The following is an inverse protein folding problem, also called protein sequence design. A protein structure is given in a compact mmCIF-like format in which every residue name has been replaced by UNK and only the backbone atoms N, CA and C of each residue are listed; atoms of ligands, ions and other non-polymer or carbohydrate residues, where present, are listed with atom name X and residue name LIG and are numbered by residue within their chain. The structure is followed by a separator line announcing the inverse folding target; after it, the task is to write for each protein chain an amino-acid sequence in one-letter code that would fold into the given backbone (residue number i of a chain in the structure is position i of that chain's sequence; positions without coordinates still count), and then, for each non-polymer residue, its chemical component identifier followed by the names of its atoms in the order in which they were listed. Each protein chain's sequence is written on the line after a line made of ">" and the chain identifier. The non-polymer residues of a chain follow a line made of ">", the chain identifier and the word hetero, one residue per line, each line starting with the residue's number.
data_IF_333253648675
#
_entry.id   IF_333253648675
#
_cell.length_a   1.000
_cell.length_b   1.000
_cell.length_c   1.000
_cell.angle_alpha   90.00
_cell.angle_beta   90.00
_cell.angle_gamma   90.00
#
_symmetry.space_group_name_H-M   'P 1'
#
loop_
_entity.id
_entity.type
_entity.pdbx_description
1 polymer ?
#
# COMPACT_ATOMS: atom_id res chain seq x y z
N UNK A 1 11.85 -22.54 -0.68
CA UNK A 1 13.32 -22.29 -0.23
C UNK A 1 13.32 -22.19 1.09
N UNK A 2 14.66 -23.49 1.67
CA UNK A 2 14.33 -23.24 3.01
C UNK A 2 15.30 -22.18 3.93
N UNK A 3 14.25 -21.46 4.70
CA UNK A 3 14.67 -20.00 5.73
C UNK A 3 15.92 -20.37 6.35
N UNK A 4 16.96 -19.79 6.34
CA UNK A 4 18.07 -19.93 6.98
C UNK A 4 17.90 -18.86 8.41
N UNK A 5 18.43 -18.86 9.42
CA UNK A 5 19.00 -17.18 10.05
C UNK A 5 20.04 -16.88 9.55
N UNK A 6 19.58 -15.55 8.87
CA UNK A 6 21.10 -14.92 8.90
C UNK A 6 22.07 -14.11 9.78
N UNK A 7 22.03 -14.54 10.81
CA UNK A 7 22.93 -14.09 12.22
C UNK A 7 23.21 -15.81 12.67
N UNK A 8 24.58 -15.93 12.47
CA UNK A 8 25.22 -16.91 13.60
C UNK A 8 24.68 -16.82 14.88
N UNK A 9 25.05 -17.76 16.10
CA UNK A 9 24.91 -17.49 17.43
C UNK A 9 26.32 -16.84 18.16
N UNK A 10 27.13 -16.89 17.24
CA UNK A 10 28.69 -16.07 17.81
C UNK A 10 28.27 -14.26 17.70
N UNK A 11 27.64 -14.25 16.42
CA UNK A 11 27.15 -12.95 15.95
C UNK A 11 25.74 -12.18 17.19
N UNK A 12 25.41 -13.10 17.27
CA UNK A 12 24.14 -12.56 18.46
C UNK A 12 24.70 -12.68 19.80
N UNK A 13 25.53 -13.24 20.22
CA UNK A 13 26.03 -13.35 21.33
C UNK A 13 27.30 -12.22 21.57
N UNK A 14 27.80 -11.26 20.40
CA UNK A 14 28.33 -10.24 20.45
C UNK A 14 27.19 -9.27 20.24
N UNK A 15 26.45 -8.85 19.69
CA UNK A 15 24.98 -7.97 19.74
C UNK A 15 24.88 -7.32 21.43
N UNK A 16 25.00 -9.12 22.15
CA UNK A 16 23.91 -8.59 23.20
C UNK A 16 24.53 -8.10 24.42
N UNK A 17 26.14 -8.06 24.23
CA UNK A 17 27.01 -7.01 24.99
C UNK A 17 26.76 -5.87 25.25
N UNK A 18 26.52 -5.20 23.43
CA UNK A 18 26.35 -4.02 23.81
C UNK A 18 24.58 -3.28 23.26
N UNK A 19 24.12 -4.65 22.93
CA UNK A 19 22.67 -3.95 23.01
C UNK A 19 21.57 -5.36 23.89
N UNK A 20 21.11 -4.50 24.56
CA UNK A 20 20.50 -5.45 25.50
C UNK A 20 18.95 -6.04 24.93
N UNK A 21 18.35 -7.16 25.39
CA UNK A 21 17.51 -8.03 25.11
C UNK A 21 16.20 -7.12 25.68
N UNK A 22 14.85 -7.21 24.64
CA UNK A 22 14.91 -7.42 23.39
C UNK A 22 15.31 -6.74 22.53
N UNK A 23 15.67 -7.13 21.19
CA UNK A 23 15.99 -6.28 20.74
C UNK A 23 15.61 -7.15 19.20
N UNK A 24 15.34 -5.98 17.91
CA UNK A 24 15.66 -6.31 16.20
C UNK A 24 16.34 -6.08 15.91
N UNK A 25 16.85 -6.75 14.74
CA UNK A 25 18.14 -7.01 14.03
C UNK A 25 17.57 -7.17 12.24
N UNK A 26 17.72 -6.38 11.82
CA UNK A 26 17.46 -6.15 10.19
C UNK A 26 18.64 -6.47 8.98
N UNK A 27 18.13 -7.65 8.02
CA UNK A 27 18.97 -8.19 7.09
C UNK A 27 19.01 -6.46 6.12
N UNK A 28 19.64 -5.59 6.45
CA UNK A 28 19.67 -4.82 5.21
C UNK A 28 19.76 -5.68 3.71
N UNK A 29 20.85 -6.06 3.62
CA UNK A 29 21.25 -6.56 2.17
C UNK A 29 20.33 -7.81 1.68
N UNK A 30 19.21 -8.35 2.42
CA UNK A 30 18.14 -9.21 2.32
C UNK A 30 16.69 -7.92 1.70
N UNK A 31 17.25 -7.21 2.40
CA UNK A 31 15.44 -5.77 1.53
C UNK A 31 16.29 -5.19 0.89
N UNK A 32 17.15 -4.97 0.27
CA UNK A 32 17.69 -4.26 -0.36
C UNK A 32 17.67 -5.33 -1.93
N UNK A 33 18.06 -6.96 -1.90
CA UNK A 33 18.50 -7.83 -2.87
C UNK A 33 16.22 -8.21 -3.11
N UNK A 34 15.28 -8.30 -2.27
CA UNK A 34 14.22 -8.54 -2.15
C UNK A 34 13.41 -7.03 -3.34
N UNK A 35 13.57 -5.78 -2.87
CA UNK A 35 12.95 -4.72 -3.43
C UNK A 35 14.23 -4.74 -4.96
N UNK A 36 15.42 -5.35 -5.05
CA UNK A 36 15.61 -5.21 -6.94
C UNK A 36 15.18 -6.66 -7.59
N UNK A 37 14.28 -7.58 -6.64
CA UNK A 37 14.05 -8.87 -7.45
C UNK A 37 12.81 -7.96 -7.66
N UNK A 38 11.84 -7.62 -6.80
CA UNK A 38 10.48 -7.21 -7.17
C UNK A 38 10.33 -6.29 -8.66
N UNK A 39 11.35 -5.22 -8.23
CA UNK A 39 11.69 -4.08 -9.69
C UNK A 39 12.24 -4.66 -11.37
N UNK A 40 12.92 -5.80 -10.77
CA UNK A 40 13.63 -6.61 -11.91
C UNK A 40 12.25 -7.32 -12.65
N UNK A 41 11.39 -8.04 -11.82
CA UNK A 41 10.22 -9.02 -12.31
C UNK A 41 9.48 -8.29 -12.67
N UNK A 42 8.97 -6.60 -12.76
CA UNK A 42 7.89 -5.75 -13.39
C UNK A 42 8.71 -4.83 -14.25
N UNK A 43 9.75 -4.97 -14.78
CA UNK A 43 10.76 -4.26 -15.52
C UNK A 43 10.20 -4.00 -16.95
N UNK A 44 9.11 -4.94 -17.38
CA UNK A 44 8.54 -5.15 -18.66
C UNK A 44 7.49 -4.19 -18.76
N UNK A 45 7.25 -3.54 -17.57
CA UNK A 45 6.06 -2.15 -17.57
C UNK A 45 6.83 -1.13 -16.74
N UNK A 46 7.12 -0.15 -17.87
CA UNK A 46 7.90 1.22 -17.19
C UNK A 46 7.46 2.12 -16.55
N UNK A 47 6.59 1.99 -16.19
CA UNK A 47 5.46 2.71 -14.75
C UNK A 47 4.88 1.90 -13.74
N UNK A 48 5.73 0.88 -13.62
CA UNK A 48 5.66 -0.04 -12.06
C UNK A 48 6.49 0.86 -11.07
N UNK A 49 5.79 0.76 -10.12
CA UNK A 49 6.67 1.15 -8.50
C UNK A 49 6.00 0.10 -7.76
N UNK A 50 6.93 -0.15 -6.76
CA UNK A 50 6.62 -1.20 -5.58
C UNK A 50 6.27 0.10 -4.26
N UNK A 51 5.33 0.12 -4.02
CA UNK A 51 5.08 1.31 -2.48
C UNK A 51 5.05 0.05 -1.52
N UNK A 52 6.07 0.83 -0.29
CA UNK A 52 6.05 0.29 0.97
C UNK A 52 5.22 0.39 1.68
N UNK A 53 4.09 -0.75 2.66
CA UNK A 53 3.34 -0.06 3.26
C UNK A 53 3.92 0.59 4.55
N UNK A 54 4.20 1.62 5.19
CA UNK A 54 4.26 2.28 6.10
C UNK A 54 4.24 1.92 7.48
N UNK A 55 2.68 1.36 7.73
CA UNK A 55 2.54 0.47 9.06
C UNK A 55 3.25 -0.44 9.13
N UNK A 56 3.33 -1.60 8.52
CA UNK A 56 4.29 -2.56 8.41
C UNK A 56 5.58 -2.81 9.15
N UNK A 57 6.10 -0.97 9.07
CA UNK A 57 7.32 -1.25 9.57
C UNK A 57 7.98 0.50 9.46
N UNK A 58 7.62 1.24 10.47
CA UNK A 58 7.64 2.48 10.37
C UNK A 58 9.16 3.10 11.09
N UNK A 59 9.80 2.78 10.43
CA UNK A 59 11.56 2.69 10.50
C UNK A 59 11.88 3.50 9.76
N UNK A 60 12.49 4.74 10.16
CA UNK A 60 13.36 5.84 9.05
C UNK A 60 14.06 5.30 7.96
N UNK A 61 15.11 4.43 8.96
CA UNK A 61 16.32 3.71 7.90
C UNK A 61 15.62 2.84 7.10
N UNK A 62 15.08 1.70 7.83
CA UNK A 62 14.41 1.05 6.45
C UNK A 62 14.00 1.52 5.50
N UNK A 63 12.72 2.92 5.51
CA UNK A 63 12.45 3.40 4.66
C UNK A 63 13.39 4.19 3.92
N UNK A 64 14.24 4.94 4.37
CA UNK A 64 15.34 5.32 3.60
C UNK A 64 15.84 3.93 2.83
N UNK A 65 16.53 2.96 2.92
CA UNK A 65 16.97 2.06 2.29
C UNK A 65 15.87 1.69 0.99
N UNK A 66 14.69 1.47 1.27
CA UNK A 66 13.68 1.10 0.06
C UNK A 66 13.58 2.51 -0.37
N UNK A 67 13.71 3.48 -0.75
CA UNK A 67 13.72 4.88 -1.07
C UNK A 67 14.76 4.66 -2.22
N UNK A 68 16.10 4.16 -2.13
CA UNK A 68 17.56 4.24 -2.18
C UNK A 68 17.33 3.21 -3.53
N UNK A 69 16.46 1.78 -3.15
CA UNK A 69 16.17 1.25 -4.21
C UNK A 69 15.14 1.19 -5.33
N UNK A 70 14.70 2.79 -5.12
CA UNK A 70 13.47 3.19 -6.44
C UNK A 70 11.80 2.97 -5.36
N UNK A 71 12.02 2.09 -4.42
CA UNK A 71 10.46 2.34 -3.80
C UNK A 71 9.81 3.26 -3.06
N UNK A 72 8.58 3.58 -3.79
CA UNK A 72 7.67 4.42 -2.70
C UNK A 72 7.36 4.42 -1.23
N UNK A 73 6.56 4.63 -0.96
CA UNK A 73 5.50 4.21 0.52
C UNK A 73 4.12 4.24 0.52
N UNK A 74 3.09 3.11 0.97
CA UNK A 74 1.74 3.57 1.30
C UNK A 74 1.57 3.79 2.42
N UNK A 75 0.91 5.30 2.91
CA UNK A 75 0.86 6.06 4.23
C UNK A 75 -1.22 5.43 4.67
N UNK A 76 -1.26 5.52 5.02
CA UNK A 76 -2.52 5.35 5.97
C UNK A 76 -3.17 6.40 7.02
N UNK A 77 -2.44 6.82 7.34
CA UNK A 77 -2.50 7.85 8.99
C UNK A 77 -1.72 9.57 8.61
N UNK A 78 -2.11 10.74 9.15
CA UNK A 78 -0.82 11.62 9.43
C UNK A 78 0.41 11.28 9.96
N UNK A 79 0.80 10.12 10.88
CA UNK A 79 1.54 9.63 11.11
C UNK A 79 3.03 9.34 10.34
N UNK A 80 2.23 8.42 9.48
CA UNK A 80 3.17 8.04 8.24
C UNK A 80 3.29 8.44 7.36
N UNK A 81 2.30 9.75 7.12
CA UNK A 81 2.55 10.70 6.51
C UNK A 81 3.94 11.87 6.61
N UNK A 82 3.87 12.10 7.98
CA UNK A 82 5.11 12.90 8.17
C UNK A 82 6.09 12.42 8.38
N UNK A 83 6.35 10.72 8.81
CA UNK A 83 7.61 10.24 9.16
C UNK A 83 8.28 10.00 7.47
N UNK A 84 7.17 9.83 6.20
CA UNK A 84 7.60 9.67 5.31
C UNK A 84 8.40 10.90 4.52
N UNK A 85 7.49 11.91 4.84
CA UNK A 85 7.81 13.03 4.59
C UNK A 85 9.49 13.71 5.16
N UNK A 86 9.83 13.41 6.32
CA UNK A 86 10.89 13.24 7.19
C UNK A 86 11.94 12.59 6.86
N UNK A 87 12.01 11.40 6.00
CA UNK A 87 12.54 10.47 4.93
C UNK A 87 12.50 11.13 3.29
N UNK A 88 12.31 12.27 3.14
CA UNK A 88 12.16 12.56 2.41
C UNK A 88 11.50 12.14 1.27
N UNK A 89 10.37 11.79 1.49
CA UNK A 89 9.06 11.26 0.07
C UNK A 89 8.29 12.54 -0.30
N UNK A 90 7.86 12.47 -1.48
CA UNK A 90 7.08 13.87 -1.71
C UNK A 90 6.40 12.77 -3.33
N UNK A 91 4.87 13.65 -3.36
CA UNK A 91 4.19 13.50 -4.49
C UNK A 91 4.13 12.11 -4.70
N UNK A 92 4.40 11.89 -6.07
CA UNK A 92 4.33 10.32 -6.49
C UNK A 92 4.81 9.26 -5.86
N UNK A 93 5.40 9.70 -5.19
CA UNK A 93 6.50 8.39 -4.07
C UNK A 93 5.65 8.27 -3.00
N UNK A 94 4.36 8.91 -2.49
CA UNK A 94 3.33 8.48 -1.48
C UNK A 94 2.59 8.06 -2.11
N UNK A 95 1.43 6.99 -1.85
CA UNK A 95 0.19 6.72 -1.67
C UNK A 95 -0.29 7.16 -0.45
N UNK A 96 -1.45 7.36 -0.50
CA UNK A 96 -2.28 7.27 0.65
C UNK A 96 -3.50 6.81 0.39
N UNK A 97 -3.57 5.82 1.16
CA UNK A 97 -4.79 4.75 1.07
C UNK A 97 -5.13 4.58 2.81
N UNK A 98 -6.61 5.36 3.02
CA UNK A 98 -7.04 5.34 4.74
C UNK A 98 -8.60 5.15 4.05
N UNK A 99 -8.86 3.97 5.15
CA UNK A 99 -10.47 3.88 5.37
C UNK A 99 -11.59 4.99 6.11
N UNK A 100 -10.70 5.63 7.19
CA UNK A 100 -11.71 6.42 8.18
C UNK A 100 -10.14 7.62 7.88
N UNK A 101 -10.38 8.42 7.28
CA UNK A 101 -9.47 9.42 6.98
C UNK A 101 -9.79 10.89 7.50
N UNK A 102 -9.14 11.30 8.76
CA UNK A 102 -9.21 12.49 9.15
C UNK A 102 -9.42 13.70 8.40
N UNK A 103 -9.68 14.93 8.75
CA UNK A 103 -10.03 16.44 7.99
C UNK A 103 -8.05 16.36 7.69
N UNK A 104 -6.83 16.55 9.15
CA UNK A 104 -5.86 16.72 8.58
C UNK A 104 -4.66 15.61 7.71
N UNK A 105 -5.13 14.62 8.30
CA UNK A 105 -4.58 13.27 6.95
C UNK A 105 -4.56 13.85 5.39
N UNK A 106 -5.92 14.05 5.03
CA UNK A 106 -6.45 14.20 4.01
C UNK A 106 -5.66 15.74 3.45
N UNK A 107 -5.44 16.53 4.05
CA UNK A 107 -5.08 17.92 3.50
C UNK A 107 -3.52 17.70 3.37
N UNK A 108 -3.03 16.55 4.60
CA UNK A 108 -1.45 16.83 4.44
C UNK A 108 -1.58 15.67 3.40
N UNK A 109 -2.08 14.58 2.93
CA UNK A 109 -1.70 14.04 1.65
C UNK A 109 -1.77 14.75 0.52
N UNK A 110 -2.91 15.59 0.31
CA UNK A 110 -2.64 16.63 -0.82
C UNK A 110 -1.84 17.67 -0.68
N UNK A 111 -1.16 18.09 0.53
CA UNK A 111 -0.22 19.06 0.65
C UNK A 111 1.02 18.46 0.19
N UNK A 112 1.14 17.17 0.58
CA UNK A 112 2.38 16.53 -0.27
C UNK A 112 2.52 16.16 -1.70
N UNK A 113 1.07 16.41 -2.42
CA UNK A 113 0.74 16.14 -3.65
C UNK A 113 1.22 14.56 -3.58
N UNK A 114 0.31 13.76 -2.57
CA UNK A 114 0.77 12.47 -2.72
C UNK A 114 -0.21 11.65 -3.54
N UNK A 115 -0.29 10.30 -4.33
CA UNK A 115 -1.47 9.91 -4.93
C UNK A 115 -2.63 9.39 -3.78
N UNK A 116 -3.90 9.86 -3.65
CA UNK A 116 -4.81 9.79 -2.91
C UNK A 116 -5.94 8.47 -3.32
N UNK A 117 -5.89 7.76 -2.71
CA UNK A 117 -6.61 6.86 -2.69
C UNK A 117 -8.53 6.52 -2.09
N UNK A 118 -9.52 6.88 -2.37
CA UNK A 118 -10.23 7.09 -1.90
C UNK A 118 -11.42 5.52 -2.07
N UNK A 119 -11.57 5.65 -0.45
CA UNK A 119 -12.00 3.92 -0.08
C UNK A 119 -13.44 4.12 -0.02
N UNK A 120 -13.92 4.95 -0.20
CA UNK A 120 -15.58 5.64 -0.47
C UNK A 120 -16.34 6.35 -1.15
N UNK A 121 -17.26 5.98 -1.85
CA UNK A 121 -17.87 7.18 -2.61
C UNK A 121 -18.38 8.73 -1.55
N UNK A 122 -18.53 8.70 -0.14
CA UNK A 122 -18.83 9.62 0.00
C UNK A 122 -17.42 10.30 0.59
N UNK A 123 -16.28 10.35 0.24
CA UNK A 123 -15.02 11.14 -0.01
C UNK A 123 -14.85 11.69 -0.79
N UNK A 124 -15.84 11.65 -1.77
CA UNK A 124 -15.02 12.88 -3.26
C UNK A 124 -15.70 13.79 -2.72
N UNK A 125 -16.64 13.89 -2.43
CA UNK A 125 -17.16 15.38 -1.93
C UNK A 125 -16.61 16.09 -0.68
N UNK A 126 -16.05 15.38 0.23
CA UNK A 126 -14.87 15.21 1.39
C UNK A 126 -13.99 15.95 1.08
N UNK A 127 -12.72 15.42 0.34
CA UNK A 127 -12.05 15.58 -0.29
C UNK A 127 -12.01 17.11 -0.89
N UNK A 128 -12.90 17.23 -1.79
CA UNK A 128 -13.58 18.45 -2.02
C UNK A 128 -13.51 19.58 -1.11
N UNK A 129 -14.33 18.86 -0.19
CA UNK A 129 -14.55 20.21 0.54
C UNK A 129 -13.30 20.66 1.72
N UNK A 130 -12.43 19.70 2.02
CA UNK A 130 -11.63 19.80 2.95
C UNK A 130 -10.03 19.78 2.23
N UNK A 131 -9.71 19.93 1.11
CA UNK A 131 -8.37 19.93 0.59
C UNK A 131 -8.49 20.47 -1.02
N UNK A 132 -9.89 20.17 -1.58
CA UNK A 132 -9.66 19.95 -2.97
C UNK A 132 -9.52 18.67 -3.89
N UNK A 133 -9.49 18.75 -5.08
CA UNK A 133 -9.20 17.65 -5.63
C UNK A 133 -7.97 17.88 -6.55
N UNK A 134 -7.11 16.66 -6.22
CA UNK A 134 -5.95 16.88 -7.17
C UNK A 134 -5.97 15.99 -8.89
N UNK A 135 -5.08 16.35 -9.47
CA UNK A 135 -5.11 15.95 -10.84
C UNK A 135 -5.51 14.41 -10.79
N UNK A 136 -4.37 13.38 -10.48
CA UNK A 136 -4.51 12.01 -10.16
C UNK A 136 -4.99 11.59 -8.77
N UNK A 137 -5.84 10.53 -9.43
CA UNK A 137 -6.96 10.24 -7.97
C UNK A 137 -7.37 8.75 -8.19
N UNK A 138 -6.84 8.19 -7.25
CA UNK A 138 -7.73 6.86 -7.19
C UNK A 138 -8.98 6.36 -6.51
N UNK A 139 -9.40 5.05 -6.54
CA UNK A 139 -10.47 4.97 -6.01
C UNK A 139 -10.50 3.29 -6.14
N UNK A 140 -10.82 2.87 -4.66
CA UNK A 140 -11.04 1.44 -3.91
C UNK A 140 -11.97 0.57 -4.54
N UNK A 141 -11.81 0.21 -5.55
CA UNK A 141 -12.28 -0.68 -5.99
C UNK A 141 -13.07 -2.05 -5.15
N UNK A 142 -14.48 -2.77 -5.13
CA UNK A 142 -14.69 -3.90 -4.50
C UNK A 142 -15.36 -4.62 -5.36
N UNK A 143 -14.80 -5.88 -6.05
CA UNK A 143 -16.03 -6.60 -6.71
C UNK A 143 -17.40 -7.61 -6.40
N UNK A 144 -17.13 -7.11 -4.95
CA UNK A 144 -18.15 -7.87 -4.41
C UNK A 144 -18.56 -9.18 -4.40
N UNK A 145 -19.12 -9.86 -4.18
CA UNK A 145 -19.40 -11.52 -3.73
C UNK A 145 -19.01 -12.38 -4.97
N UNK A 146 -18.47 -11.89 -5.84
CA UNK A 146 -18.30 -13.10 -7.10
C UNK A 146 -16.70 -13.44 -7.29
N UNK A 147 -15.73 -12.86 -6.19
CA UNK A 147 -14.29 -13.23 -6.13
C UNK A 147 -14.08 -14.42 -5.59
N UNK A 148 -14.34 -15.41 -6.06
CA UNK A 148 -13.46 -16.66 -4.96
C UNK A 148 -12.00 -16.61 -5.53
N UNK A 149 -10.97 -16.84 -3.91
CA UNK A 149 -10.10 -18.07 -4.26
C UNK A 149 -10.41 -19.39 -4.52
N UNK A 150 -9.69 -20.08 -5.49
CA UNK A 150 -10.38 -21.25 -5.65
C UNK A 150 -10.26 -22.43 -4.39
N UNK A 151 -10.74 -23.59 -4.67
CA UNK A 151 -11.36 -24.04 -3.83
C UNK A 151 -9.95 -25.07 -2.95
N UNK A 152 -8.47 -24.72 -3.51
CA UNK A 152 -6.87 -25.57 -3.01
C UNK A 152 -6.61 -25.54 -1.75
N UNK A 153 -7.16 -24.55 -0.92
CA UNK A 153 -6.48 -24.49 0.46
C UNK A 153 -7.52 -24.73 1.35
N UNK A 154 -8.56 -25.74 1.83
CA UNK A 154 -8.96 -26.17 3.21
C UNK A 154 -8.27 -25.68 4.20
N UNK A 155 -9.35 -24.76 4.64
CA UNK A 155 -8.49 -24.47 5.80
C UNK A 155 -8.40 -23.14 6.23
N UNK A 156 -7.93 -22.06 5.44
CA UNK A 156 -7.62 -20.85 5.26
C UNK A 156 -8.45 -20.07 4.58
N UNK A 157 -9.74 -19.57 5.24
CA UNK A 157 -10.23 -18.20 4.56
C UNK A 157 -9.83 -16.99 5.23
N UNK A 158 -9.27 -16.64 3.30
CA UNK A 158 -8.41 -15.72 2.84
C UNK A 158 -8.94 -14.47 3.74
N UNK A 159 -10.11 -14.18 3.61
CA UNK A 159 -11.16 -13.40 3.03
C UNK A 159 -12.68 -13.47 3.47
N UNK A 160 -13.20 -12.59 4.38
CA UNK A 160 -14.72 -12.05 4.28
C UNK A 160 -15.33 -11.98 2.73
N UNK A 161 -16.32 -12.68 2.47
CA UNK A 161 -17.39 -12.16 1.01
C UNK A 161 -17.21 -10.58 0.69
N UNK A 162 -16.26 -10.46 -0.28
CA UNK A 162 -16.49 -9.45 -0.65
C UNK A 162 -17.60 -8.17 -0.60
N UNK A 163 -18.99 -8.84 -0.63
CA UNK A 163 -19.98 -8.11 -0.91
C UNK A 163 -20.29 -8.07 0.56
N UNK A 164 -19.57 -8.73 1.76
CA UNK A 164 -19.79 -8.32 3.15
C UNK A 164 -18.77 -7.27 3.80
N UNK A 165 -17.53 -6.97 3.30
CA UNK A 165 -16.95 -5.99 3.27
C UNK A 165 -17.57 -4.54 3.08
N UNK A 166 -16.81 -4.11 4.25
CA UNK A 166 -16.96 -2.53 4.24
C UNK A 166 -16.37 -1.48 4.02
N UNK A 167 -15.37 -2.43 3.19
CA UNK A 167 -14.34 -1.51 2.09
C UNK A 167 -14.35 -1.48 1.00
N UNK A 168 -13.95 -0.44 0.03
CA UNK A 168 -14.18 0.13 -1.45
C UNK A 168 -15.55 0.30 -1.83
N UNK A 169 -15.45 0.45 -3.41
CA UNK A 169 -17.25 1.04 -4.10
C UNK A 169 -17.05 -0.05 -4.56
N UNK A 170 -18.37 -0.51 -5.14
CA UNK A 170 -18.87 -1.44 -6.40
C UNK A 170 -18.72 -0.40 -7.97
N UNK A 171 -18.71 -1.00 -8.64
CA UNK A 171 -18.30 -0.72 -9.77
C UNK A 171 -19.25 0.46 -10.29
N UNK A 172 -20.43 0.26 -9.93
CA UNK A 172 -21.16 1.37 -10.14
C UNK A 172 -20.90 2.84 -9.72
N UNK A 173 -20.76 2.53 -8.10
CA UNK A 173 -20.25 3.93 -6.81
C UNK A 173 -18.95 4.06 -7.69
N UNK A 174 -17.52 3.46 -7.92
CA UNK A 174 -16.87 3.79 -8.71
C UNK A 174 -16.98 4.55 -9.94
N UNK A 175 -17.37 4.43 -10.54
CA UNK A 175 -17.98 4.90 -12.63
C UNK A 175 -18.49 6.57 -12.07
N UNK A 176 -19.47 6.40 -11.14
CA UNK A 176 -20.34 7.66 -10.54
C UNK A 176 -19.21 8.55 -9.66
N UNK A 177 -18.46 7.54 -8.95
CA UNK A 177 -17.05 8.69 -8.18
C UNK A 177 -16.33 9.43 -9.48
N UNK A 178 -15.93 8.57 -10.48
CA UNK A 178 -15.38 9.31 -11.46
C UNK A 178 -15.98 10.45 -12.22
N UNK A 179 -16.59 9.87 -12.71
CA UNK A 179 -17.34 11.30 -13.63
C UNK A 179 -17.52 12.88 -12.72
N UNK A 180 -17.87 12.70 -11.27
CA UNK A 180 -17.85 13.24 -10.24
C UNK A 180 -16.50 13.80 -10.22
N UNK A 181 -15.15 13.49 -9.93
CA UNK A 181 -14.08 13.60 -9.97
C UNK A 181 -13.76 14.11 -11.20
N UNK A 182 -13.93 13.83 -12.02
CA UNK A 182 -13.64 14.59 -13.74
C UNK A 182 -14.20 15.88 -13.41
N UNK A 183 -15.41 15.97 -13.08
CA UNK A 183 -16.47 17.34 -13.35
C UNK A 183 -15.66 18.69 -12.58
N UNK A 184 -14.93 17.44 -10.93
CA UNK A 184 -14.18 18.78 -10.16
C UNK A 184 -12.91 19.05 -10.88
N UNK A 185 -12.14 18.47 -11.85
CA UNK A 185 -10.94 18.71 -12.57
C UNK A 185 -10.09 17.69 -12.50
N UNK A 186 -10.26 16.50 -11.90
CA UNK A 186 -9.32 15.41 -12.08
C UNK A 186 -9.26 14.86 -13.43
N UNK A 187 -8.34 14.22 -13.66
CA UNK A 187 -7.34 14.03 -15.18
C UNK A 187 -6.88 12.54 -15.58
N UNK A 188 -6.41 12.11 -14.16
CA UNK A 188 -6.23 10.68 -14.42
C UNK A 188 -6.73 9.93 -13.27
N UNK A 189 -7.18 9.30 -13.99
CA UNK A 189 -7.66 8.13 -12.51
C UNK A 189 -6.63 6.52 -12.58
N UNK A 190 -7.10 6.24 -11.26
CA UNK A 190 -6.07 4.75 -11.09
C UNK A 190 -7.50 3.78 -10.44
N UNK A 191 -7.29 3.09 -10.44
CA UNK A 191 -8.09 1.69 -9.70
C UNK A 191 -7.10 1.18 -8.22
N UNK A 192 -7.61 0.99 -7.45
CA UNK A 192 -6.81 0.11 -6.32
C UNK A 192 -8.00 -0.83 -5.75
N UNK A 193 -7.46 -2.03 -5.68
CA UNK A 193 -7.71 -3.16 -4.71
C UNK A 193 -7.13 -3.57 -3.96
N UNK A 194 -7.32 -4.02 -3.00
CA UNK A 194 -7.06 -5.12 -1.77
C UNK A 194 -8.08 -5.76 -0.98
N UNK A 195 -8.02 -6.87 -1.45
CA UNK A 195 -9.10 -7.98 -0.69
C UNK A 195 -8.89 -9.21 -0.16
N UNK A 196 -7.60 -8.98 0.00
CA UNK A 196 -7.38 -10.08 0.92
C UNK A 196 -5.86 -9.73 1.66
N UNK A 197 -5.47 -10.28 3.01
CA UNK A 197 -4.48 -10.15 3.86
C UNK A 197 -4.12 -11.55 4.94
N UNK A 198 -2.56 -11.38 5.15
CA UNK A 198 -2.00 -12.73 5.28
C UNK A 198 -2.05 -14.40 4.74
N UNK A 199 -2.38 -13.73 3.05
CA UNK A 199 -2.13 -14.81 2.03
C UNK A 199 -0.74 -15.27 2.00
N UNK A 200 -0.54 -16.78 1.83
CA UNK A 200 0.77 -17.34 1.85
C UNK A 200 0.71 -17.81 0.51
N UNK A 201 -0.02 -17.71 -0.48
CA UNK A 201 -0.29 -18.00 -1.73
C UNK A 201 -0.33 -16.85 -2.41
N UNK A 202 0.56 -17.17 -3.74
CA UNK A 202 0.84 -16.10 -4.81
C UNK A 202 -0.27 -16.15 -5.82
N UNK A 203 -1.10 -17.25 -5.27
CA UNK A 203 -2.23 -17.66 -6.49
C UNK A 203 -3.33 -16.02 -6.70
N UNK A 204 -3.63 -15.45 -5.29
CA UNK A 204 -3.93 -14.38 -5.45
C UNK A 204 -3.91 -13.30 -6.00
N UNK A 205 -2.51 -12.84 -6.35
CA UNK A 205 -2.33 -11.88 -7.45
C UNK A 205 -2.80 -11.79 -8.67
N UNK A 206 -2.68 -12.93 -9.02
CA UNK A 206 -3.23 -12.80 -10.91
C UNK A 206 -4.51 -13.24 -11.08
N UNK A 207 -4.89 -13.21 -10.12
CA UNK A 207 -6.78 -13.38 -10.03
C UNK A 207 -6.99 -12.23 -9.86
N UNK A 208 -6.71 -11.44 -8.92
CA UNK A 208 -7.31 -10.14 -8.92
C UNK A 208 -6.45 -8.88 -9.77
N UNK A 209 -5.84 -9.58 -10.29
CA UNK A 209 -4.77 -8.43 -11.64
C UNK A 209 -6.04 -8.49 -12.39
N UNK A 210 -6.14 -9.65 -13.14
CA UNK A 210 -7.60 -9.99 -14.12
C UNK A 210 -9.22 -9.42 -13.64
N UNK A 211 -9.21 -9.29 -12.42
CA UNK A 211 -10.36 -8.68 -12.18
C UNK A 211 -10.35 -7.20 -12.43
N UNK A 212 -9.56 -6.54 -12.53
CA UNK A 212 -8.81 -4.93 -12.40
C UNK A 212 -8.75 -4.76 -14.01
N UNK A 213 -8.09 -5.56 -15.14
CA UNK A 213 -7.87 -5.58 -16.55
C UNK A 213 -8.62 -6.56 -17.40
#
# INVERSE_FOLDING_TARGET
>A
MEKRPFLTEEQAQEIIQDVPTPFHVYDEKGIRENARRINKAFSWNKGFREYFAVKALPNPIILQILKEEGCGVDCSSLTELMLSEACGFTGSDIMFSSNQTPVEDMKKAYELGAYINLDDATRVDFLDRVAGIPENIFCRYNPGGTFQLGESEEGFQVMDKPGDAKYGMTEEQMIDSYKKLMAKGAKNFGIHAFLASNTISDAYYPELAGILF
#
